data_IF_917110398088
#
_entry.id   IF_917110398088
#
_cell.length_a   1.000
_cell.length_b   1.000
_cell.length_c   1.000
_cell.angle_alpha   90.00
_cell.angle_beta   90.00
_cell.angle_gamma   90.00
#
_symmetry.space_group_name_H-M   'P 1'
#
loop_
_entity.id
_entity.type
_entity.pdbx_description
1 polymer ?
#
# COMPACT_ATOMS: atom_id res chain seq x y z
N UNK A 1 11.65 3.44 -9.25
CA UNK A 1 12.03 2.56 -7.81
C UNK A 1 10.64 1.92 -7.56
N UNK A 2 9.58 1.90 -7.84
CA UNK A 2 8.42 1.17 -7.51
C UNK A 2 8.72 -0.45 -7.95
N UNK A 3 9.31 -0.93 -8.52
CA UNK A 3 9.61 -1.83 -8.86
C UNK A 3 10.67 -2.55 -7.67
N UNK A 4 11.91 -1.83 -7.08
CA UNK A 4 12.41 -1.49 -6.40
C UNK A 4 11.66 -2.23 -4.41
N UNK A 5 11.06 -1.66 -4.63
CA UNK A 5 10.21 -1.27 -3.22
C UNK A 5 9.42 -3.03 -2.96
N UNK A 6 9.00 -3.04 -4.25
CA UNK A 6 8.22 -4.63 -4.38
C UNK A 6 8.62 -5.96 -4.21
N UNK A 7 10.21 -5.86 -4.94
CA UNK A 7 11.49 -6.47 -4.87
C UNK A 7 12.04 -6.90 -3.43
N UNK A 8 12.23 -5.87 -2.98
CA UNK A 8 12.30 -5.46 -1.05
C UNK A 8 11.61 -6.08 -0.28
N UNK A 9 10.07 -5.66 -0.40
CA UNK A 9 9.48 -6.26 0.25
C UNK A 9 8.96 -7.88 0.02
N UNK A 10 8.97 -8.12 -1.12
CA UNK A 10 9.19 -9.65 -1.26
C UNK A 10 10.15 -10.42 -0.49
N UNK A 11 11.43 -10.02 -0.57
CA UNK A 11 12.42 -10.17 0.34
C UNK A 11 12.49 -10.28 1.63
N UNK A 12 11.48 -9.37 1.86
CA UNK A 12 11.23 -9.17 3.67
C UNK A 12 10.54 -9.90 4.26
N UNK A 13 9.51 -9.99 3.36
CA UNK A 13 8.07 -11.38 3.18
C UNK A 13 9.30 -12.48 3.86
N UNK A 14 9.87 -13.17 2.46
CA UNK A 14 10.11 -14.56 2.64
C UNK A 14 11.08 -14.89 3.95
N UNK A 15 11.92 -13.78 4.47
CA UNK A 15 12.61 -13.94 6.06
C UNK A 15 11.60 -14.70 6.89
N UNK A 16 10.24 -14.22 6.58
CA UNK A 16 9.26 -14.64 7.78
C UNK A 16 8.61 -15.24 7.46
N UNK A 17 8.88 -16.55 5.67
CA UNK A 17 8.40 -17.80 5.33
C UNK A 17 6.94 -17.27 4.88
N UNK A 18 6.57 -15.80 4.43
CA UNK A 18 5.30 -15.35 3.83
C UNK A 18 5.46 -15.18 2.39
N UNK A 19 4.56 -15.91 1.70
CA UNK A 19 4.85 -15.96 0.25
C UNK A 19 4.34 -14.59 0.26
N UNK A 20 4.65 -13.77 -1.12
CA UNK A 20 4.05 -12.46 -1.64
C UNK A 20 2.52 -12.70 -2.39
N UNK A 21 2.20 -13.85 -2.61
CA UNK A 21 0.92 -14.37 -3.48
C UNK A 21 -0.29 -14.87 -2.31
N UNK A 22 -1.05 -13.74 -1.66
CA UNK A 22 -1.96 -13.95 -0.70
C UNK A 22 -1.45 -13.40 0.25
N UNK A 23 -0.58 -12.55 0.25
CA UNK A 23 -0.11 -11.75 1.54
C UNK A 23 -0.72 -10.30 1.80
N UNK A 24 -0.73 -10.24 3.13
CA UNK A 24 -2.17 -9.26 3.53
C UNK A 24 -1.10 -7.64 3.37
N UNK A 25 -0.90 -6.88 2.84
CA UNK A 25 -0.19 -5.34 2.61
C UNK A 25 -1.14 -4.50 2.95
N UNK A 26 -0.38 -3.88 4.12
CA UNK A 26 -1.51 -2.47 4.13
C UNK A 26 0.05 -1.60 4.03
N UNK A 27 -0.66 -0.47 2.79
CA UNK A 27 -0.17 0.94 2.33
C UNK A 27 -0.65 1.91 2.89
N UNK A 28 0.39 2.82 3.92
CA UNK A 28 0.25 3.90 4.55
C UNK A 28 0.12 5.12 3.76
N UNK A 29 -0.32 6.03 2.77
CA UNK A 29 -0.43 6.66 2.15
C UNK A 29 -0.32 6.41 0.86
N UNK A 30 -1.33 7.27 -0.16
CA UNK A 30 -0.85 7.14 -1.49
C UNK A 30 -1.04 7.90 -2.45
N UNK A 31 -0.80 9.16 -1.27
CA UNK A 31 -0.84 10.59 -2.42
C UNK A 31 0.76 11.00 -2.88
N UNK A 32 0.86 11.83 -3.70
CA UNK A 32 2.58 11.62 -4.46
C UNK A 32 2.93 12.82 -3.54
N UNK A 33 2.57 13.44 -2.11
CA UNK A 33 3.19 14.30 -1.54
C UNK A 33 2.75 14.44 -0.43
N UNK A 34 3.62 13.97 1.02
CA UNK A 34 2.72 14.63 2.33
C UNK A 34 1.83 16.02 2.21
N UNK A 35 1.15 15.01 2.61
CA UNK A 35 -0.24 16.30 3.51
C UNK A 35 -1.15 16.87 2.61
N UNK A 36 -1.09 16.58 1.47
CA UNK A 36 -1.94 16.70 -0.06
C UNK A 36 -2.71 15.65 -0.94
N UNK A 37 -3.85 15.83 -1.18
CA UNK A 37 -4.61 14.76 -1.38
C UNK A 37 -4.60 15.16 -3.04
N UNK A 38 -3.26 14.80 -3.79
CA UNK A 38 -2.48 14.64 -5.59
C UNK A 38 -2.21 13.04 -5.42
N UNK A 39 -2.86 12.62 -6.28
CA UNK A 39 -2.79 11.10 -6.45
C UNK A 39 -1.51 10.95 -8.06
N UNK A 40 -1.63 12.19 -9.09
CA UNK A 40 -0.75 12.26 -10.22
C UNK A 40 0.32 12.05 -10.24
N UNK A 41 0.90 10.93 -10.74
CA UNK A 41 2.17 10.43 -11.24
C UNK A 41 2.94 10.02 -9.51
N UNK A 42 1.70 9.38 -9.01
CA UNK A 42 1.62 8.73 -7.28
C UNK A 42 2.71 7.63 -8.06
N UNK A 43 3.61 7.61 -7.16
CA UNK A 43 4.45 6.36 -7.09
C UNK A 43 3.80 4.58 -6.60
N UNK A 44 2.71 4.98 -5.25
CA UNK A 44 2.15 4.11 -4.78
C UNK A 44 1.23 3.28 -5.92
N UNK A 45 0.23 3.99 -6.33
CA UNK A 45 -0.54 3.75 -7.45
C UNK A 45 0.29 2.29 -8.67
N UNK A 46 1.42 2.77 -8.86
CA UNK A 46 2.00 1.45 -9.25
C UNK A 46 2.53 0.16 -8.40
N UNK A 47 3.02 0.28 -7.09
CA UNK A 47 3.04 -0.51 -6.45
C UNK A 47 1.87 -0.69 -6.13
N UNK A 48 0.74 -0.81 -5.88
CA UNK A 48 -0.17 -1.07 -5.51
C UNK A 48 -0.29 -2.11 -6.72
N UNK A 49 -0.40 -1.88 -8.50
CA UNK A 49 -0.57 -2.66 -9.37
C UNK A 49 0.19 -3.46 -9.28
N UNK A 50 1.63 -3.61 -8.83
CA UNK A 50 2.41 -4.37 -9.06
C UNK A 50 2.46 -5.83 -7.91
N UNK A 51 1.86 -5.27 -6.56
CA UNK A 51 1.56 -6.41 -5.81
C UNK A 51 0.26 -6.74 -6.02
N UNK A 52 -0.68 -6.53 -6.68
CA UNK A 52 -1.68 -7.02 -7.19
C UNK A 52 -1.52 -8.21 -8.03
N UNK A 53 -0.78 -7.61 -9.20
CA UNK A 53 -0.21 -8.72 -10.29
C UNK A 53 0.54 -9.66 -9.56
N UNK A 54 0.88 -10.08 -8.26
CA UNK A 54 1.68 -11.03 -8.15
C UNK A 54 0.52 -11.81 -6.77
N UNK A 55 -0.54 -11.58 -7.03
CA UNK A 55 -1.84 -11.63 -6.41
C UNK A 55 -1.67 -11.79 -4.49
N UNK A 56 -0.64 -10.36 -4.07
CA UNK A 56 -0.64 -9.77 -2.96
C UNK A 56 -2.11 -9.04 -2.46
N UNK A 57 -2.87 -9.22 -1.50
CA UNK A 57 -3.91 -8.53 -0.56
C UNK A 57 -3.75 -7.17 -0.43
N UNK A 58 -3.59 -6.01 -1.15
CA UNK A 58 -3.50 -5.26 -0.28
C UNK A 58 -4.28 -4.27 0.07
N UNK A 59 -4.54 -3.62 1.29
CA UNK A 59 -5.35 -2.52 1.35
C UNK A 59 -4.43 -1.27 1.36
N UNK A 60 -5.07 -0.62 1.63
CA UNK A 60 -4.47 1.19 2.38
C UNK A 60 -4.71 2.26 2.85
N UNK A 61 -4.49 3.19 3.84
CA UNK A 61 -5.17 4.16 4.43
C UNK A 61 -4.49 5.46 4.15
N UNK A 62 -5.11 5.87 3.69
CA UNK A 62 -5.14 7.52 3.32
C UNK A 62 -5.67 8.92 4.24
N UNK A 63 -5.34 9.96 5.07
CA UNK A 63 -6.26 11.05 5.47
C UNK A 63 -6.29 11.82 4.83
N UNK A 64 -6.13 12.06 3.34
CA UNK A 64 -6.34 13.22 2.35
C UNK A 64 -7.79 12.64 1.30
N UNK A 65 -7.14 10.87 0.94
CA UNK A 65 -8.07 10.14 -0.07
C UNK A 65 -8.57 8.96 0.49
N UNK A 66 -10.09 9.57 0.60
CA UNK A 66 -11.09 8.30 0.86
C UNK A 66 -11.21 7.41 0.04
N UNK A 67 -11.29 7.59 -1.42
CA UNK A 67 -11.21 6.85 -2.11
C UNK A 67 -10.57 7.31 -3.69
N UNK A 68 -10.47 5.95 -4.34
CA UNK A 68 -9.39 6.56 -5.75
C UNK A 68 -9.71 5.26 -6.66
N UNK A 69 -9.60 5.25 -8.10
CA UNK A 69 -9.73 4.98 -8.86
C UNK A 69 -9.06 4.11 -9.47
N UNK A 70 -8.33 3.10 -9.65
CA UNK A 70 -7.10 2.69 -10.42
C UNK A 70 -7.78 1.61 -11.60
N UNK A 71 -7.34 1.74 -12.47
CA UNK A 71 -7.86 0.88 -13.63
C UNK A 71 -9.20 0.87 -13.71
N UNK A 72 -10.03 -0.18 -13.59
CA UNK A 72 -11.38 -0.98 -13.37
C UNK A 72 -12.01 -1.18 -11.68
N UNK A 73 -11.06 -0.55 -10.95
CA UNK A 73 -11.04 -0.83 -9.76
C UNK A 73 -11.26 0.11 -8.80
N UNK A 74 -12.00 0.19 -7.82
CA UNK A 74 -12.18 1.43 -6.96
C UNK A 74 -11.93 0.79 -5.66
N UNK A 75 -10.94 1.87 -4.92
CA UNK A 75 -10.37 1.58 -3.76
C UNK A 75 -11.10 2.38 -3.10
N UNK A 76 -11.35 1.78 -1.29
CA UNK A 76 -12.08 3.14 -0.61
C UNK A 76 -10.87 2.87 0.58
N UNK A 77 -10.19 4.20 1.34
CA UNK A 77 -9.44 3.98 2.61
C UNK A 77 -9.74 2.95 3.19
N UNK A 78 -9.23 2.53 4.16
CA UNK A 78 -9.81 1.16 5.18
C UNK A 78 -9.61 3.00 6.55
N UNK A 79 -10.17 2.34 7.71
CA UNK A 79 -10.07 3.16 8.87
C UNK A 79 -8.77 2.79 9.79
N UNK A 80 -7.44 3.45 9.97
CA UNK A 80 -6.56 2.88 10.72
C UNK A 80 -7.15 2.99 12.18
N UNK A 81 -6.61 1.39 12.51
CA UNK A 81 -6.61 0.95 13.90
C UNK A 81 -6.02 -0.04 13.85
N UNK A 82 -6.27 -0.79 15.24
CA UNK A 82 -5.06 -2.12 15.94
C UNK A 82 -5.69 -3.16 15.16
N UNK A 83 -6.25 -3.07 14.75
CA UNK A 83 -6.71 -4.93 14.29
C UNK A 83 -6.28 -4.89 12.58
N UNK A 84 -6.02 -3.93 11.58
CA UNK A 84 -5.81 -3.95 10.31
C UNK A 84 -4.22 -4.01 10.30
N UNK A 85 -3.39 -3.18 11.99
CA UNK A 85 -1.78 -3.05 11.83
C UNK A 85 -1.54 -4.52 11.96
N UNK A 86 -2.59 -5.29 13.11
CA UNK A 86 -2.16 -6.77 13.54
C UNK A 86 -2.23 -7.87 12.36
N UNK A 87 -3.19 -7.57 11.44
CA UNK A 87 -3.83 -8.38 10.27
C UNK A 87 -3.26 -8.39 9.05
N UNK A 88 -1.91 -7.28 8.96
CA UNK A 88 -1.01 -6.74 7.57
C UNK A 88 -0.09 -7.64 8.09
N UNK A 89 0.20 -8.72 7.35
CA UNK A 89 1.37 -9.68 7.23
C UNK A 89 2.79 -8.28 6.95
N UNK A 90 2.64 -7.06 6.20
CA UNK A 90 3.56 -5.70 6.32
C UNK A 90 2.74 -4.88 5.61
N UNK A 91 3.30 -3.66 6.62
CA UNK A 91 2.85 -2.08 6.66
C UNK A 91 4.18 -1.64 5.40
N UNK A 92 3.52 -0.40 4.51
CA UNK A 92 4.43 -0.24 3.74
C UNK A 92 3.90 1.30 3.54
N UNK A 93 5.01 2.15 4.56
CA UNK A 93 4.74 3.50 3.93
C UNK A 93 5.26 3.72 3.30
N UNK A 94 4.54 4.73 2.06
CA UNK A 94 4.70 5.21 1.05
C UNK A 94 4.63 6.55 1.12
N UNK A 95 3.54 6.88 1.95
CA UNK A 95 3.78 8.65 1.94
C UNK A 95 4.27 9.02 3.34
N UNK A 96 4.90 9.82 3.94
CA UNK A 96 5.02 10.24 5.56
C UNK A 96 4.31 11.40 6.16
N UNK A 97 2.74 11.13 5.82
CA UNK A 97 1.74 12.19 6.33
C UNK A 97 2.15 12.76 7.36
N UNK A 98 2.05 13.41 8.29
CA UNK A 98 1.81 14.31 9.47
C UNK A 98 1.13 13.38 10.73
N UNK A 99 0.04 12.66 10.15
CA UNK A 99 -0.94 12.22 10.48
C UNK A 99 -0.40 10.88 11.26
N UNK A 100 0.96 10.03 10.40
CA UNK A 100 1.43 8.77 10.92
C UNK A 100 2.55 9.50 12.35
#
# INVERSE_FOLDING_TARGET
MPFYVVERLTEILNQHRICLNGARILILGVTYKKDIADLRESPALKIIKLLEKREAKVSYHDPHIATFSLEDRRYTSIKLNQNFLKEADIVLVTTDHSFY
#
